data_IF_216663398344
#
_entry.id   IF_216663398344
#
_cell.length_a   1.000
_cell.length_b   1.000
_cell.length_c   1.000
_cell.angle_alpha   90.00
_cell.angle_beta   90.00
_cell.angle_gamma   90.00
#
_symmetry.space_group_name_H-M   'P 1'
#
loop_
_entity.id
_entity.type
_entity.pdbx_description
1 polymer ?
#
# COMPACT_ATOMS: atom_id res chain seq x y z
N UNK A 1 -17.81 -30.48 -25.15
CA UNK A 1 -16.90 -29.20 -25.81
C UNK A 1 -16.40 -27.99 -24.90
N UNK A 2 -15.74 -27.84 -24.70
CA UNK A 2 -14.87 -26.71 -23.08
C UNK A 2 -13.37 -26.50 -23.62
N UNK A 3 -13.32 -25.73 -24.56
CA UNK A 3 -11.99 -25.76 -25.13
C UNK A 3 -11.88 -24.30 -26.06
N UNK A 4 -12.87 -23.59 -25.93
CA UNK A 4 -12.37 -21.82 -26.80
C UNK A 4 -12.19 -20.90 -25.88
N UNK A 5 -12.90 -20.89 -24.85
CA UNK A 5 -13.30 -19.44 -24.18
C UNK A 5 -11.79 -18.75 -23.80
N UNK A 6 -10.52 -19.14 -23.76
CA UNK A 6 -9.44 -18.76 -23.08
C UNK A 6 -9.18 -17.97 -24.45
N UNK A 7 -8.56 -18.46 -25.54
CA UNK A 7 -8.62 -17.68 -26.99
C UNK A 7 -9.02 -16.77 -27.44
N UNK A 8 -10.75 -17.03 -27.42
CA UNK A 8 -10.88 -15.83 -27.76
C UNK A 8 -10.97 -14.34 -26.87
N UNK A 9 -10.99 -14.74 -25.92
CA UNK A 9 -10.82 -13.55 -24.63
C UNK A 9 -9.35 -13.06 -24.87
N UNK A 10 -8.43 -13.83 -25.00
CA UNK A 10 -7.06 -13.35 -25.27
C UNK A 10 -6.85 -12.56 -26.69
N UNK A 11 -7.81 -12.62 -27.69
CA UNK A 11 -7.73 -12.03 -28.86
C UNK A 11 -8.59 -10.67 -28.40
N UNK A 12 -9.92 -10.90 -27.89
CA UNK A 12 -10.08 -9.62 -27.29
C UNK A 12 -9.76 -8.50 -26.26
N UNK A 13 -8.49 -8.85 -26.13
CA UNK A 13 -7.57 -8.64 -25.38
C UNK A 13 -6.60 -7.59 -26.04
N UNK A 14 -6.26 -8.32 -27.17
CA UNK A 14 -5.27 -7.70 -28.32
C UNK A 14 -5.64 -6.64 -28.69
N UNK A 15 -7.10 -7.01 -29.57
CA UNK A 15 -7.54 -6.19 -30.33
C UNK A 15 -7.97 -4.74 -30.22
N UNK A 16 -7.82 -4.66 -28.26
CA UNK A 16 -8.42 -3.60 -27.26
C UNK A 16 -7.12 -2.83 -27.25
N UNK A 17 -5.69 -3.35 -27.06
CA UNK A 17 -4.49 -2.67 -27.16
C UNK A 17 -4.30 -2.37 -28.11
N UNK A 18 -4.59 -3.08 -29.16
CA UNK A 18 -4.20 -2.75 -30.56
C UNK A 18 -4.67 -1.49 -30.67
N UNK A 19 -5.71 -1.06 -30.85
CA UNK A 19 -6.72 0.05 -31.27
C UNK A 19 -6.61 1.30 -30.02
N UNK A 20 -6.69 1.00 -28.68
CA UNK A 20 -5.91 1.99 -27.42
C UNK A 20 -4.88 2.36 -27.10
N UNK A 21 -3.28 1.48 -27.72
CA UNK A 21 -2.65 1.65 -26.96
C UNK A 21 -1.94 0.83 -25.84
N UNK A 22 -0.75 0.69 -25.33
CA UNK A 22 -0.42 0.00 -23.95
C UNK A 22 -2.19 0.11 -22.52
N UNK A 23 -2.96 -0.76 -22.55
CA UNK A 23 -3.55 -0.90 -21.30
C UNK A 23 -2.97 -1.59 -19.50
N UNK A 24 -3.98 -0.73 -18.66
CA UNK A 24 -3.49 -1.37 -17.53
C UNK A 24 -4.77 -2.18 -17.12
N UNK A 25 -4.71 -3.46 -15.84
CA UNK A 25 -5.40 -4.22 -16.10
C UNK A 25 -6.64 -3.47 -15.83
N UNK A 26 -6.85 -2.51 -15.04
CA UNK A 26 -8.36 -2.17 -14.66
C UNK A 26 -8.67 -0.99 -15.88
N UNK A 27 -8.21 -0.84 -16.71
CA UNK A 27 -8.66 -0.52 -18.16
C UNK A 27 -9.39 -1.57 -19.03
N UNK A 28 -8.75 -2.91 -18.94
CA UNK A 28 -9.27 -4.10 -20.02
C UNK A 28 -10.15 -4.32 -18.67
N UNK A 29 -10.64 -4.43 -17.48
CA UNK A 29 -11.75 -4.99 -17.40
C UNK A 29 -12.96 -4.19 -17.19
N UNK A 30 -12.62 -2.90 -17.08
CA UNK A 30 -13.56 -1.70 -17.17
C UNK A 30 -13.92 -1.97 -18.94
N UNK A 31 -13.51 -1.85 -19.69
CA UNK A 31 -13.66 -2.90 -21.70
C UNK A 31 -14.45 -4.18 -21.68
N UNK A 32 -14.34 -4.92 -20.52
CA UNK A 32 -14.66 -6.24 -20.88
C UNK A 32 -15.17 -6.69 -19.40
N UNK A 33 -16.46 -5.93 -19.03
CA UNK A 33 -17.18 -6.37 -17.88
C UNK A 33 -17.82 -7.64 -17.87
N UNK A 34 -18.31 -8.09 -18.86
CA UNK A 34 -18.54 -9.53 -18.45
C UNK A 34 -17.22 -10.55 -18.75
N UNK A 35 -16.30 -10.42 -18.53
CA UNK A 35 -15.30 -10.83 -18.05
C UNK A 35 -14.82 -11.34 -16.90
N UNK A 36 -14.60 -12.37 -15.87
CA UNK A 36 -14.49 -12.09 -14.49
C UNK A 36 -12.72 -11.87 -14.60
N UNK A 37 -12.50 -10.86 -13.30
CA UNK A 37 -11.14 -10.57 -13.16
C UNK A 37 -9.94 -11.21 -13.26
N UNK A 38 -9.97 -12.32 -12.94
CA UNK A 38 -9.01 -13.64 -12.74
C UNK A 38 -8.96 -14.16 -13.95
N UNK A 39 -9.88 -14.33 -15.01
CA UNK A 39 -9.62 -14.64 -15.96
C UNK A 39 -9.25 -13.94 -17.22
N UNK A 40 -9.46 -12.78 -16.94
CA UNK A 40 -8.80 -11.88 -17.11
C UNK A 40 -7.18 -11.72 -17.12
N UNK A 41 -6.66 -11.73 -15.84
CA UNK A 41 -5.41 -11.78 -15.75
C UNK A 41 -4.63 -12.61 -16.04
N UNK A 42 -5.41 -14.17 -16.08
CA UNK A 42 -5.10 -15.39 -16.41
C UNK A 42 -4.92 -15.22 -18.34
N UNK A 43 -5.56 -14.96 -18.76
CA UNK A 43 -5.33 -14.36 -20.32
C UNK A 43 -3.92 -13.31 -20.41
N UNK A 44 -4.30 -12.73 -19.96
CA UNK A 44 -2.94 -11.98 -20.07
C UNK A 44 -1.51 -12.27 -20.06
N UNK A 45 -1.49 -13.00 -18.65
CA UNK A 45 -0.14 -13.22 -18.01
C UNK A 45 -0.13 -15.20 -18.45
N UNK A 46 -0.99 -15.77 -19.47
CA UNK A 46 0.05 -16.36 -20.23
C UNK A 46 0.13 -16.70 -21.51
N UNK A 47 -0.40 -15.41 -22.35
CA UNK A 47 -0.03 -15.14 -23.55
C UNK A 47 1.25 -14.78 -24.01
N UNK A 48 2.02 -15.18 -24.64
CA UNK A 48 3.15 -14.81 -25.24
C UNK A 48 3.31 -13.65 -25.90
N UNK A 49 1.79 -12.96 -26.95
CA UNK A 49 1.67 -11.97 -27.41
C UNK A 49 1.30 -10.26 -26.44
N UNK A 50 1.62 -10.42 -25.36
CA UNK A 50 1.76 -9.12 -24.65
C UNK A 50 3.20 -9.04 -24.10
N UNK A 51 3.31 -7.81 -24.37
CA UNK A 51 4.54 -7.02 -23.51
C UNK A 51 4.22 -6.53 -21.85
N UNK A 52 4.79 -6.88 -21.16
CA UNK A 52 4.31 -6.32 -19.88
C UNK A 52 5.03 -5.57 -18.89
N UNK A 53 4.95 -4.64 -18.52
CA UNK A 53 5.60 -3.20 -17.66
C UNK A 53 5.15 -3.13 -16.36
N UNK A 54 6.03 -3.65 -15.66
CA UNK A 54 5.88 -3.55 -14.04
C UNK A 54 6.32 -1.89 -13.02
N UNK A 55 5.49 -1.14 -12.54
CA UNK A 55 6.42 0.02 -11.72
C UNK A 55 5.75 0.39 -10.52
N UNK A 56 5.11 -1.33 -10.05
CA UNK A 56 5.32 -0.95 -8.20
C UNK A 56 6.67 -1.64 -7.68
N UNK A 57 6.77 -0.69 -6.71
CA UNK A 57 7.52 -1.72 -5.57
C UNK A 57 7.54 -2.34 -4.32
N UNK A 58 7.43 -3.83 -4.14
CA UNK A 58 6.55 -3.94 -3.39
C UNK A 58 7.47 -4.07 -1.98
N UNK A 59 6.10 -3.83 -1.00
CA UNK A 59 6.50 -3.89 0.48
C UNK A 59 5.84 -5.02 1.16
N UNK A 60 6.47 -5.01 2.59
CA UNK A 60 5.65 -6.34 3.56
C UNK A 60 4.84 -6.06 3.68
N UNK A 61 3.66 -6.86 4.10
CA UNK A 61 2.33 -6.45 4.73
C UNK A 61 2.26 -7.75 5.78
N UNK A 62 1.52 -7.30 6.98
CA UNK A 62 1.29 -8.34 7.84
C UNK A 62 -0.43 -8.80 7.80
N UNK A 63 -0.80 -10.42 7.95
CA UNK A 63 -2.04 -10.62 7.85
C UNK A 63 -2.12 -11.46 9.12
N UNK A 64 -2.83 -10.72 9.93
CA UNK A 64 -3.16 -11.87 10.74
C UNK A 64 -3.83 -13.40 10.75
N UNK A 65 -5.03 -13.30 9.26
CA UNK A 65 -5.44 -14.17 9.20
C UNK A 65 -4.65 -15.44 8.60
N UNK A 66 -3.25 -15.25 8.18
CA UNK A 66 -2.74 -16.34 7.35
C UNK A 66 -1.74 -16.94 8.92
N UNK A 67 -1.61 -17.91 8.52
CA UNK A 67 -0.72 -18.93 9.60
C UNK A 67 1.15 -18.33 9.42
N UNK A 68 1.55 -17.99 8.09
CA UNK A 68 2.23 -17.35 8.23
C UNK A 68 3.00 -15.86 7.84
N UNK A 69 1.66 -15.23 8.12
CA UNK A 69 1.29 -14.14 8.57
C UNK A 69 2.01 -12.98 7.41
N UNK A 70 2.48 -13.67 6.28
CA UNK A 70 3.35 -12.70 5.63
C UNK A 70 2.85 -12.39 4.08
N UNK A 71 2.78 -11.21 3.70
CA UNK A 71 2.20 -10.96 2.49
C UNK A 71 2.82 -9.97 1.98
N UNK A 72 3.04 -10.13 0.39
CA UNK A 72 3.74 -8.51 -0.26
C UNK A 72 2.13 -7.94 -1.19
N UNK A 73 2.40 -6.37 -0.58
CA UNK A 73 1.70 -5.52 -1.06
C UNK A 73 2.40 -4.39 -2.43
N UNK A 74 1.54 -4.41 -3.72
CA UNK A 74 0.79 -4.65 -3.72
C UNK A 74 0.16 -5.98 -4.06
N UNK A 75 -1.18 -6.36 -3.59
CA UNK A 75 -1.06 -7.91 -3.87
C UNK A 75 -1.30 -8.52 -5.26
N UNK A 76 -1.80 -9.45 -5.86
CA UNK A 76 -1.87 -9.60 -7.18
C UNK A 76 -2.56 -9.06 -7.98
N UNK A 77 -3.78 -8.57 -7.33
CA UNK A 77 -4.88 -8.10 -8.22
C UNK A 77 -5.00 -6.84 -8.20
N UNK A 78 -3.78 -6.24 -7.15
CA UNK A 78 -3.87 -4.86 -7.39
C UNK A 78 -2.40 -4.49 -7.93
N UNK A 79 -1.76 -5.53 -8.18
CA UNK A 79 -0.43 -5.18 -8.87
C UNK A 79 -1.13 -5.17 -10.91
N UNK A 80 -1.98 -6.37 -10.61
CA UNK A 80 -2.61 -6.92 -12.01
C UNK A 80 -3.58 -5.09 -12.69
N UNK A 81 -4.28 -4.34 -11.50
CA UNK A 81 -5.26 -4.01 -11.87
C UNK A 81 -4.65 -2.12 -12.20
N UNK A 82 -3.57 -1.71 -11.23
CA UNK A 82 -3.13 -0.50 -10.79
C UNK A 82 -1.72 -0.16 -11.38
N UNK A 83 -0.92 -1.28 -11.48
CA UNK A 83 0.39 -1.49 -11.90
C UNK A 83 0.87 -2.13 -12.85
N UNK A 84 0.77 -2.86 -13.64
CA UNK A 84 0.99 -3.78 -14.63
C UNK A 84 0.31 -3.13 -15.81
N UNK A 85 1.34 -2.52 -16.89
CA UNK A 85 0.52 -2.37 -18.20
C UNK A 85 1.31 -3.37 -19.31
N UNK A 86 0.22 -3.71 -19.74
CA UNK A 86 -0.01 -4.74 -21.32
C UNK A 86 0.10 -4.05 -22.78
N UNK A 87 0.95 -3.93 -23.42
CA UNK A 87 0.85 -3.99 -24.77
C UNK A 87 1.60 -4.78 -25.64
N UNK A 88 1.40 -4.55 -26.93
CA UNK A 88 2.15 -5.05 -28.19
C UNK A 88 3.24 -5.10 -28.25
N UNK A 89 3.54 -6.22 -29.43
CA UNK A 89 5.08 -5.86 -30.15
C UNK A 89 4.75 -4.49 -31.20
N UNK A 90 5.61 -3.81 -30.76
CA UNK A 90 5.55 -2.47 -31.55
C UNK A 90 5.44 -1.35 -30.64
N UNK A 91 4.66 -1.37 -29.66
CA UNK A 91 4.25 -0.21 -28.83
C UNK A 91 5.13 -0.06 -27.49
N UNK A 92 6.40 -0.16 -27.95
CA UNK A 92 7.35 -0.17 -26.75
C UNK A 92 7.74 1.63 -26.04
N UNK A 93 7.65 2.43 -27.11
CA UNK A 93 8.11 3.50 -26.55
C UNK A 93 6.53 4.25 -26.15
N UNK A 94 5.02 3.99 -26.51
CA UNK A 94 3.85 4.01 -25.86
C UNK A 94 3.92 3.35 -24.59
N UNK A 95 4.73 2.38 -24.43
CA UNK A 95 4.33 1.86 -23.17
C UNK A 95 5.20 2.43 -22.26
N UNK A 96 6.62 2.87 -22.37
CA UNK A 96 7.70 3.23 -21.76
C UNK A 96 7.05 5.17 -21.42
N UNK A 97 6.43 5.69 -22.31
CA UNK A 97 5.82 7.41 -21.91
C UNK A 97 4.74 7.02 -20.62
N UNK A 98 3.51 5.68 -21.08
CA UNK A 98 2.31 5.59 -20.33
C UNK A 98 3.09 5.44 -18.73
N UNK A 99 4.01 4.02 -18.80
CA UNK A 99 4.15 3.90 -17.60
C UNK A 99 5.49 5.06 -16.77
N UNK A 100 5.72 6.13 -17.55
CA UNK A 100 6.28 7.52 -16.60
C UNK A 100 5.47 8.21 -16.38
N UNK A 101 4.12 8.68 -17.42
CA UNK A 101 2.74 9.23 -16.75
C UNK A 101 2.29 8.71 -15.23
N UNK A 102 2.23 7.39 -15.75
CA UNK A 102 1.35 6.88 -14.44
C UNK A 102 2.09 6.87 -13.29
N UNK A 103 3.21 6.36 -13.43
CA UNK A 103 4.41 6.73 -12.05
C UNK A 103 4.06 7.84 -11.31
N UNK A 104 4.70 8.89 -11.97
CA UNK A 104 4.06 10.32 -11.82
C UNK A 104 3.04 10.44 -11.34
N UNK A 105 1.58 10.07 -11.98
CA UNK A 105 0.56 10.62 -10.78
C UNK A 105 0.70 9.75 -9.56
N UNK A 106 1.00 8.29 -9.39
CA UNK A 106 1.25 7.59 -8.14
C UNK A 106 2.04 9.14 -6.93
N UNK A 107 3.22 9.42 -7.72
CA UNK A 107 4.04 10.60 -6.99
C UNK A 107 3.35 11.50 -6.42
N UNK A 108 2.56 11.91 -7.75
CA UNK A 108 1.86 13.45 -7.36
C UNK A 108 1.17 13.28 -6.26
N UNK A 109 0.35 12.21 -6.71
CA UNK A 109 -1.06 12.27 -5.35
C UNK A 109 -0.24 11.98 -4.02
N UNK A 110 0.91 10.92 -3.52
CA UNK A 110 1.71 10.57 -2.35
C UNK A 110 2.18 12.29 -2.12
N UNK A 111 2.70 13.07 -2.63
CA UNK A 111 3.09 14.17 -2.52
C UNK A 111 2.52 15.53 -2.05
N UNK A 112 0.98 15.09 -2.54
CA UNK A 112 -0.23 16.04 -2.14
C UNK A 112 -0.54 15.21 -0.78
N UNK A 113 -0.61 14.23 -0.59
CA UNK A 113 -0.97 13.54 1.31
C UNK A 113 0.05 13.76 2.32
N UNK A 114 1.61 13.94 1.63
CA UNK A 114 2.77 13.69 2.15
C UNK A 114 2.13 15.21 2.79
N UNK A 115 2.24 16.27 1.64
CA UNK A 115 1.95 18.14 2.06
C UNK A 115 0.77 18.08 3.63
N UNK A 116 -0.52 17.12 2.98
CA UNK A 116 -1.47 17.11 4.22
C UNK A 116 -0.92 16.83 5.23
N UNK A 117 -0.13 15.37 5.57
CA UNK A 117 0.48 15.10 6.53
C UNK A 117 1.28 16.10 7.77
N UNK A 118 1.91 16.81 6.67
CA UNK A 118 3.12 18.45 6.96
C UNK A 118 2.27 19.24 7.83
N UNK A 119 0.95 19.42 6.89
CA UNK A 119 0.15 20.84 7.40
C UNK A 119 -0.65 20.00 8.74
N UNK A 120 -1.06 18.85 8.79
CA UNK A 120 -1.49 18.26 10.43
C UNK A 120 -0.72 18.56 11.24
N UNK A 121 0.80 17.80 11.02
CA UNK A 121 1.69 18.01 12.17
C UNK A 121 2.15 19.79 12.55
N UNK A 122 1.85 20.43 11.76
CA UNK A 122 2.28 22.13 11.90
C UNK A 122 1.14 21.97 12.70
N UNK A 123 0.23 21.71 12.30
CA UNK A 123 -1.18 22.27 13.38
C UNK A 123 -0.93 21.89 14.71
N UNK A 124 -0.62 20.40 14.90
CA UNK A 124 -0.30 19.92 16.29
C UNK A 124 0.96 20.48 16.95
N UNK A 125 2.09 21.09 15.98
CA UNK A 125 3.35 22.03 16.48
C UNK A 125 3.22 23.32 16.97
N UNK A 126 1.98 23.57 16.61
CA UNK A 126 1.34 24.97 16.99
C UNK A 126 1.06 25.02 18.32
N UNK A 127 0.18 24.14 18.88
CA UNK A 127 -0.05 23.59 20.14
C UNK A 127 0.94 23.42 20.91
N UNK A 128 1.91 23.01 20.63
CA UNK A 128 3.26 22.12 21.36
C UNK A 128 4.26 23.38 21.28
N UNK A 129 4.74 23.42 22.33
CA UNK A 129 5.85 24.22 22.67
C UNK A 129 6.98 24.02 22.24
N UNK A 130 8.17 24.57 22.26
CA UNK A 130 9.76 24.34 21.27
C UNK A 130 10.22 23.08 21.92
N UNK A 131 10.21 23.05 23.38
CA UNK A 131 10.74 21.92 24.33
C UNK A 131 9.95 20.53 23.82
N UNK A 132 8.84 20.61 23.74
CA UNK A 132 7.80 19.31 23.72
C UNK A 132 8.23 18.82 22.40
N UNK A 133 8.44 20.15 21.14
CA UNK A 133 8.41 19.54 19.75
C UNK A 133 10.19 18.73 19.52
N UNK A 134 10.99 19.21 20.22
CA UNK A 134 12.54 18.83 20.50
C UNK A 134 12.55 17.28 21.28
N UNK A 135 11.86 16.81 22.04
CA UNK A 135 11.18 15.45 22.53
C UNK A 135 10.55 14.31 21.93
N UNK A 136 9.56 15.11 20.78
CA UNK A 136 8.87 14.17 20.03
C UNK A 136 9.44 14.01 18.38
N UNK A 137 9.34 12.98 18.00
CA UNK A 137 9.32 12.76 16.32
C UNK A 137 8.30 12.64 15.60
N UNK A 138 7.62 12.69 14.53
CA UNK A 138 6.74 12.03 13.75
C UNK A 138 7.28 11.52 12.06
N UNK A 139 7.05 10.34 11.72
CA UNK A 139 6.83 9.69 10.49
C UNK A 139 5.38 8.93 10.24
N UNK A 140 5.78 9.39 8.20
CA UNK A 140 4.95 8.16 7.81
C UNK A 140 4.98 6.84 7.68
N UNK A 141 4.14 6.21 6.82
CA UNK A 141 4.56 4.75 6.51
C UNK A 141 3.65 4.26 5.84
N UNK A 142 3.69 2.93 5.10
CA UNK A 142 2.57 2.83 4.61
C UNK A 142 2.55 2.89 2.88
N UNK A 143 1.84 3.21 1.81
CA UNK A 143 1.74 3.37 0.72
C UNK A 143 2.66 5.13 0.32
N UNK A 144 2.50 5.50 1.28
CA UNK A 144 3.25 7.13 1.01
C UNK A 144 4.42 6.64 1.24
N UNK A 145 5.19 5.93 1.94
CA UNK A 145 6.66 5.55 1.93
C UNK A 145 6.88 5.23 0.74
N UNK A 146 6.47 4.57 0.08
CA UNK A 146 7.11 3.56 -1.34
C UNK A 146 6.20 4.84 -2.03
N UNK A 147 5.86 6.04 -2.25
CA UNK A 147 5.37 6.77 -3.49
C UNK A 147 3.93 6.06 -4.21
N UNK A 148 3.19 5.02 -3.79
CA UNK A 148 2.42 4.26 -4.31
C UNK A 148 0.74 4.68 -3.92
N UNK A 149 0.59 5.85 -3.04
CA UNK A 149 -0.29 6.12 -3.06
C UNK A 149 -1.69 6.57 -4.24
N UNK A 150 -2.73 6.77 -3.90
CA UNK A 150 -3.98 6.79 -4.95
C UNK A 150 -5.05 7.00 -4.35
N UNK A 151 -5.57 8.01 -5.49
CA UNK A 151 -7.18 8.30 -4.88
C UNK A 151 -8.19 8.30 -5.16
N UNK A 152 -8.46 6.70 -5.81
CA UNK A 152 -9.39 5.63 -5.96
C UNK A 152 -10.30 5.92 -4.92
N UNK A 153 -11.52 6.38 -5.33
CA UNK A 153 -12.40 6.55 -4.35
C UNK A 153 -13.21 5.33 -3.71
N UNK A 154 -13.59 5.35 -2.12
CA UNK A 154 -13.84 4.71 -1.51
C UNK A 154 -14.82 4.87 -0.18
N UNK A 155 -15.27 3.77 0.44
CA UNK A 155 -16.05 3.88 1.29
C UNK A 155 -15.18 3.79 2.67
N UNK A 156 -15.05 4.51 3.66
CA UNK A 156 -14.53 4.56 5.05
C UNK A 156 -15.59 4.06 6.02
N UNK A 157 -14.93 2.45 6.12
CA UNK A 157 -16.07 1.42 6.59
C UNK A 157 -17.01 1.38 7.91
N UNK A 158 -16.10 2.64 8.78
CA UNK A 158 -16.50 2.90 10.09
C UNK A 158 -17.43 4.33 10.14
N UNK A 159 -17.45 5.03 8.72
CA UNK A 159 -18.48 6.41 8.36
C UNK A 159 -19.28 6.16 7.99
N UNK A 160 -19.11 5.39 6.68
CA UNK A 160 -19.71 5.75 5.61
C UNK A 160 -19.18 6.47 4.26
N UNK A 161 -18.16 7.42 4.90
CA UNK A 161 -18.11 8.55 4.15
C UNK A 161 -17.39 8.06 2.84
N UNK A 162 -16.93 8.83 2.05
CA UNK A 162 -16.15 8.89 0.75
C UNK A 162 -14.99 9.53 0.78
N UNK A 163 -13.79 8.72 0.81
CA UNK A 163 -12.58 8.77 0.74
C UNK A 163 -12.02 8.64 -0.30
N UNK A 164 -10.71 9.67 0.03
CA UNK A 164 -9.82 9.61 -1.60
C UNK A 164 -8.56 9.04 -1.51
N UNK A 165 -8.89 7.20 -1.65
CA UNK A 165 -7.86 5.95 -1.65
C UNK A 165 -7.02 6.25 -0.62
N UNK A 166 -6.17 6.03 -0.52
CA UNK A 166 -4.85 5.79 0.27
C UNK A 166 -5.03 6.28 1.57
N UNK A 167 -4.66 5.78 2.65
CA UNK A 167 -4.44 6.40 3.88
C UNK A 167 -3.29 7.30 4.14
N UNK A 168 -3.45 8.50 5.54
CA UNK A 168 -2.11 9.24 5.77
C UNK A 168 -1.85 8.43 7.14
N UNK A 169 -1.01 7.30 7.26
CA UNK A 169 -0.40 6.90 8.17
C UNK A 169 0.80 7.82 8.83
N UNK A 170 0.18 8.04 9.72
CA UNK A 170 1.35 9.36 10.83
C UNK A 170 1.51 8.08 12.53
N UNK A 171 3.05 8.24 12.53
CA UNK A 171 3.10 7.35 13.58
C UNK A 171 4.23 9.06 14.59
N UNK A 172 3.71 8.73 15.78
CA UNK A 172 4.48 9.84 16.50
C UNK A 172 5.29 8.81 17.72
N UNK A 173 6.57 9.41 17.95
CA UNK A 173 7.53 8.67 19.15
C UNK A 173 7.70 9.91 20.09
N UNK A 174 7.43 9.48 21.24
CA UNK A 174 7.76 10.63 22.45
C UNK A 174 9.47 10.05 23.22
N UNK A 175 9.62 11.23 23.52
CA UNK A 175 10.99 10.57 24.58
C UNK A 175 10.00 10.42 26.00
N UNK A 176 10.91 9.40 26.77
CA UNK A 176 10.65 8.95 27.93
C UNK A 176 10.21 10.44 29.03
N UNK A 177 11.06 11.30 28.53
CA UNK A 177 10.92 12.62 29.37
C UNK A 177 9.81 13.53 29.50
N UNK A 178 8.69 13.33 28.61
CA UNK A 178 7.68 13.64 28.12
C UNK A 178 6.58 13.56 29.40
N UNK A 179 5.59 14.20 30.01
CA UNK A 179 4.84 13.54 30.77
C UNK A 179 3.65 13.43 30.23
N UNK A 180 3.56 12.29 30.61
CA UNK A 180 1.65 11.46 29.90
C UNK A 180 0.98 12.14 29.76
N UNK A 181 0.54 13.61 30.41
CA UNK A 181 -0.62 14.53 30.62
C UNK A 181 -0.19 14.93 28.44
N UNK A 182 1.10 15.43 27.87
CA UNK A 182 1.36 15.48 26.92
C UNK A 182 0.91 14.44 25.52
N UNK A 183 1.21 13.17 26.09
CA UNK A 183 0.50 12.11 25.28
C UNK A 183 -0.68 12.53 24.68
N UNK A 184 -1.87 12.26 26.25
CA UNK A 184 -2.71 12.55 26.03
C UNK A 184 -3.75 13.38 25.14
N UNK A 185 -2.46 14.75 25.69
CA UNK A 185 -3.03 16.34 24.82
C UNK A 185 -2.75 16.14 23.05
N UNK A 186 -1.40 15.15 22.47
CA UNK A 186 -1.36 15.00 21.52
C UNK A 186 -2.40 13.58 20.77
N UNK A 187 -2.78 13.21 21.72
CA UNK A 187 -3.81 12.21 21.00
C UNK A 187 -4.88 12.37 20.87
N UNK A 188 -5.62 13.46 21.66
CA UNK A 188 -7.01 14.42 21.51
C UNK A 188 -7.19 15.15 20.24
N UNK A 189 -6.06 16.00 19.66
CA UNK A 189 -5.90 16.64 19.51
C UNK A 189 -5.58 16.27 17.68
N UNK A 190 -4.85 15.08 17.85
CA UNK A 190 -4.68 13.85 16.10
C UNK A 190 -6.07 13.52 15.95
N UNK A 191 -6.64 13.03 17.00
CA UNK A 191 -8.05 12.57 16.73
C UNK A 191 -8.94 13.26 16.45
N UNK A 192 -8.89 14.96 16.83
CA UNK A 192 -9.97 15.69 16.31
C UNK A 192 -9.55 16.12 14.67
N UNK A 193 -7.79 16.38 14.29
CA UNK A 193 -7.15 16.11 13.55
C UNK A 193 -8.70 15.10 12.54
N UNK A 194 -7.69 13.95 12.85
CA UNK A 194 -8.46 12.82 12.00
C UNK A 194 -9.83 13.15 11.27
N UNK A 195 -11.01 13.44 12.33
CA UNK A 195 -12.29 13.84 11.98
C UNK A 195 -12.18 14.85 11.14
N UNK A 196 -11.51 15.48 10.87
CA UNK A 196 -11.63 17.41 10.37
C UNK A 196 -11.06 16.75 8.78
N UNK A 197 -10.45 16.09 8.70
CA UNK A 197 -9.64 15.77 7.48
C UNK A 197 -10.78 14.55 6.56
N UNK A 198 -10.98 13.56 7.24
CA UNK A 198 -11.85 12.88 6.92
C UNK A 198 -13.23 13.42 5.86
N UNK A 199 -13.91 14.87 6.89
CA UNK A 199 -15.08 15.29 6.28
C UNK A 199 -14.55 16.59 5.57
N UNK A 200 -13.28 16.86 5.46
CA UNK A 200 -13.27 18.32 4.63
C UNK A 200 -13.43 18.14 3.00
N UNK A 201 -14.57 19.04 2.66
CA UNK A 201 -15.06 18.99 1.70
C UNK A 201 -13.80 19.15 0.44
N UNK A 202 -12.91 19.30 0.36
CA UNK A 202 -11.50 19.21 -0.42
C UNK A 202 -10.42 18.24 -0.05
N UNK A 203 -10.43 17.56 1.11
CA UNK A 203 -9.81 16.82 1.38
C UNK A 203 -10.10 15.36 1.60
N UNK A 204 -11.05 14.87 1.78
CA UNK A 204 -11.57 13.71 2.38
C UNK A 204 -10.60 12.33 2.36
N UNK A 205 -9.46 12.92 3.48
CA UNK A 205 -8.29 12.34 3.85
C UNK A 205 -8.79 11.28 5.42
N UNK A 206 -8.37 9.97 5.02
CA UNK A 206 -8.19 9.22 6.04
C UNK A 206 -6.84 9.47 6.53
N UNK A 207 -6.84 9.50 7.81
CA UNK A 207 -5.36 10.16 8.35
C UNK A 207 -5.64 8.76 9.95
N UNK A 208 -4.53 8.00 9.97
CA UNK A 208 -4.41 7.14 10.82
C UNK A 208 -3.28 7.47 11.59
N UNK A 209 -3.17 7.35 12.77
CA UNK A 209 -2.58 7.99 13.59
C UNK A 209 -1.58 6.74 14.98
N UNK A 210 -0.87 6.81 15.52
CA UNK A 210 0.14 6.15 16.59
C UNK A 210 0.76 6.82 17.30
N UNK A 211 0.23 7.49 19.02
CA UNK A 211 1.30 7.83 19.43
C UNK A 211 1.65 6.54 20.55
N UNK A 212 3.24 6.75 20.57
CA UNK A 212 3.89 5.68 21.66
C UNK A 212 5.22 5.92 22.23
N UNK A 213 5.47 5.63 23.24
CA UNK A 213 7.01 5.79 23.77
C UNK A 213 8.34 5.54 22.85
N UNK A 214 9.62 5.86 22.99
CA UNK A 214 10.53 5.37 22.37
C UNK A 214 10.59 3.68 23.06
N UNK A 215 10.54 3.81 23.94
CA UNK A 215 10.69 2.62 24.65
C UNK A 215 9.91 1.73 23.93
N UNK A 216 8.91 1.55 24.14
CA UNK A 216 7.84 0.77 23.76
C UNK A 216 8.21 0.38 22.29
N UNK A 217 8.69 1.26 21.72
CA UNK A 217 8.81 1.04 19.67
C UNK A 217 10.07 -0.18 19.85
N UNK A 218 11.32 0.24 20.75
CA UNK A 218 12.31 -0.59 20.88
C UNK A 218 12.21 -1.74 21.35
N UNK A 219 11.55 -1.62 22.05
CA UNK A 219 10.70 -3.40 22.72
C UNK A 219 10.18 -4.25 21.47
N UNK A 220 9.41 -3.26 21.02
CA UNK A 220 8.71 -4.17 19.45
C UNK A 220 9.79 -4.36 18.52
N UNK A 221 10.68 -4.01 18.92
CA UNK A 221 12.17 -4.37 17.59
C UNK A 221 12.62 -5.80 18.37
N UNK A 222 12.25 -6.59 19.12
CA UNK A 222 12.42 -8.19 19.48
C UNK A 222 11.59 -8.63 18.64
N UNK A 223 10.32 -8.00 17.97
CA UNK A 223 9.96 -8.82 16.68
C UNK A 223 9.12 -10.38 17.14
N UNK A 224 8.69 -10.48 18.05
CA UNK A 224 8.22 -11.61 18.86
C UNK A 224 7.14 -12.08 18.38
N UNK A 225 5.64 -11.43 18.50
CA UNK A 225 4.41 -11.43 17.74
C UNK A 225 4.39 -10.61 16.63
N UNK A 226 2.47 -10.70 16.29
CA UNK A 226 2.68 -10.19 14.75
C UNK A 226 2.56 -8.49 15.11
N UNK A 227 1.72 -7.49 16.12
CA UNK A 227 2.13 -6.42 16.92
C UNK A 227 3.63 -5.86 16.81
N UNK A 228 4.79 -6.65 16.99
CA UNK A 228 5.63 -6.16 17.09
C UNK A 228 6.55 -6.10 15.49
N UNK A 229 5.91 -7.58 15.19
CA UNK A 229 6.35 -7.06 13.47
C UNK A 229 5.94 -6.15 12.67
N UNK A 230 4.28 -6.04 12.84
CA UNK A 230 4.22 -4.45 12.21
C UNK A 230 4.71 -3.10 12.54
N UNK A 231 5.00 -3.28 13.76
CA UNK A 231 5.25 -1.56 14.22
C UNK A 231 6.83 -1.67 14.09
N UNK A 232 7.59 -2.73 13.71
CA UNK A 232 9.04 -2.86 13.04
C UNK A 232 9.13 -2.84 11.93
N UNK A 233 8.09 -3.24 10.86
CA UNK A 233 7.75 -2.91 9.94
C UNK A 233 7.68 -1.34 9.34
N UNK A 234 6.51 -0.86 10.43
CA UNK A 234 6.41 0.54 10.20
C UNK A 234 7.43 1.51 10.67
N UNK A 235 8.13 0.87 11.43
CA UNK A 235 9.82 1.79 11.57
C UNK A 235 10.61 1.89 10.28
N UNK A 236 10.73 0.17 9.83
CA UNK A 236 11.60 0.19 8.95
C UNK A 236 11.80 0.98 7.46
N UNK A 237 10.38 1.11 7.21
CA UNK A 237 9.89 1.91 6.02
C UNK A 237 9.74 3.40 6.26
N UNK A 238 9.53 3.49 7.47
CA UNK A 238 9.16 4.90 7.38
C UNK A 238 9.79 6.12 6.48
N UNK A 239 9.22 7.27 6.87
CA UNK A 239 9.72 8.74 5.97
C UNK A 239 9.10 9.92 6.93
N UNK A 240 10.72 10.06 7.85
CA UNK A 240 10.61 11.88 8.52
C UNK A 240 9.41 12.75 8.16
N UNK A 241 9.09 12.98 8.77
CA UNK A 241 7.92 14.13 8.47
C UNK A 241 7.96 15.26 9.27
N UNK A 242 8.50 15.18 10.50
CA UNK A 242 8.45 16.18 11.87
C UNK A 242 9.09 15.74 13.41
N UNK A 243 9.35 17.31 14.01
CA UNK A 243 9.96 16.68 14.99
C UNK A 243 11.22 16.75 15.41
N UNK A 244 11.92 16.12 16.18
CA UNK A 244 13.24 15.89 16.78
C UNK A 244 13.86 14.82 15.39
N UNK A 245 14.56 15.20 14.86
CA UNK A 245 15.73 14.05 13.95
C UNK A 245 16.57 13.01 14.40
N UNK A 246 17.25 14.07 15.73
CA UNK A 246 17.89 12.87 16.54
C UNK A 246 17.23 11.87 16.87
N UNK A 247 15.63 11.75 17.94
CA UNK A 247 14.89 10.78 18.13
C UNK A 247 14.61 9.72 17.15
N UNK A 248 14.38 10.54 15.81
CA UNK A 248 14.23 9.26 14.72
C UNK A 248 15.46 8.99 14.04
N UNK A 249 16.61 9.13 14.52
CA UNK A 249 17.66 8.43 13.67
C UNK A 249 17.69 7.42 15.43
N UNK A 250 17.56 7.68 16.66
CA UNK A 250 17.86 6.57 17.48
C UNK A 250 16.79 5.86 17.22
N UNK A 251 15.61 5.94 16.87
CA UNK A 251 14.90 4.73 16.30
C UNK A 251 15.46 3.95 15.28
N UNK A 252 15.74 4.56 13.98
CA UNK A 252 16.77 3.47 12.91
C UNK A 252 17.63 3.03 13.28
N UNK A 253 18.88 3.68 14.31
CA UNK A 253 19.81 2.66 14.94
C UNK A 253 20.00 1.72 15.15
N UNK A 254 18.22 1.93 16.51
CA UNK A 254 18.07 0.67 17.48
C UNK A 254 17.41 -0.09 16.69
N UNK A 255 16.97 -0.09 15.35
CA UNK A 255 16.65 -0.89 14.37
C UNK A 255 17.89 -1.85 13.89
N UNK A 256 18.49 -1.55 13.74
CA UNK A 256 20.18 -1.90 13.15
C UNK A 256 20.86 -2.35 14.16
N UNK A 257 20.86 -2.28 15.94
CA UNK A 257 21.36 -2.62 16.82
C UNK A 257 20.46 -3.54 17.45
N UNK A 258 19.38 -4.51 16.99
CA UNK A 258 18.38 -5.23 17.23
C UNK A 258 18.45 -6.20 16.32
N UNK A 259 19.12 -6.00 15.42
CA UNK A 259 18.98 -6.86 13.87
C UNK A 259 17.68 -6.93 13.11
N UNK A 260 16.35 -6.38 13.66
CA UNK A 260 14.79 -6.81 13.53
C UNK A 260 15.35 -5.93 11.82
N UNK A 261 15.95 -5.00 11.04
CA UNK A 261 15.59 -5.02 9.75
C UNK A 261 15.71 -6.54 9.01
N UNK A 262 16.97 -7.13 9.51
CA UNK A 262 17.66 -8.46 8.38
C UNK A 262 16.05 -9.23 8.95
N UNK A 263 15.96 -9.15 9.58
CA UNK A 263 14.23 -10.44 9.81
C UNK A 263 13.36 -9.92 9.10
N UNK A 264 12.93 -8.68 8.95
CA UNK A 264 11.85 -8.18 8.04
C UNK A 264 12.85 -8.17 6.11
N UNK A 265 13.44 -7.93 6.05
CA UNK A 265 14.02 -8.78 5.29
C UNK A 265 13.93 -10.15 4.58
N UNK A 266 14.13 -11.05 5.46
CA UNK A 266 13.80 -12.28 5.66
C UNK A 266 12.66 -12.34 5.34
N UNK A 267 11.56 -12.43 6.03
CA UNK A 267 9.90 -11.95 6.11
C UNK A 267 9.61 -11.88 4.53
N UNK A 268 10.18 -10.53 3.73
CA UNK A 268 10.61 -10.36 2.71
C UNK A 268 10.38 -10.97 1.41
N UNK A 269 12.11 -11.76 1.45
CA UNK A 269 12.35 -12.82 0.75
C UNK A 269 11.41 -13.95 0.95
N UNK A 270 11.19 -14.49 1.98
CA UNK A 270 9.54 -15.81 2.14
C UNK A 270 8.28 -14.67 1.07
N UNK A 271 7.96 -13.96 1.41
CA UNK A 271 6.74 -13.55 0.83
C UNK A 271 7.05 -13.38 -0.28
N UNK A 272 7.89 -13.09 -0.70
CA UNK A 272 8.52 -12.70 -2.54
C UNK A 272 8.25 -14.51 -3.36
N UNK A 273 8.91 -14.98 -2.37
CA UNK A 273 8.48 -16.85 -3.04
C UNK A 273 7.51 -17.62 -3.26
N UNK A 274 6.37 -17.09 -1.91
CA UNK A 274 5.00 -17.50 -1.98
C UNK A 274 3.87 -16.73 -2.83
N UNK A 275 4.35 -15.63 -2.95
CA UNK A 275 3.69 -14.69 -4.33
C UNK A 275 3.95 -15.50 -5.85
N UNK A 276 5.35 -15.92 -5.76
CA UNK A 276 5.44 -16.75 -6.94
C UNK A 276 4.87 -18.20 -7.00
N UNK A 277 4.55 -18.91 -6.05
CA UNK A 277 3.95 -20.04 -6.03
C UNK A 277 2.04 -19.34 -5.82
N UNK A 278 1.90 -18.28 -5.48
CA UNK A 278 0.65 -18.20 -5.36
C UNK A 278 0.23 -17.92 -6.87
N UNK A 279 0.84 -17.00 -7.96
CA UNK A 279 0.97 -16.52 -9.12
C UNK A 279 0.67 -18.19 -10.19
N UNK A 280 1.86 -19.04 -9.83
CA UNK A 280 1.45 -20.27 -10.63
C UNK A 280 0.55 -21.20 -10.01
N UNK A 281 0.39 -20.87 -8.97
CA UNK A 281 -1.45 -21.61 -8.59
C UNK A 281 -2.64 -21.29 -9.70
N UNK A 282 -2.87 -19.84 -9.51
CA UNK A 282 -3.88 -19.28 -9.86
C UNK A 282 -3.10 -19.13 -11.48
N UNK A 283 -2.23 -19.30 -12.31
CA UNK A 283 -2.17 -19.51 -13.86
C UNK A 283 -3.20 -20.58 -13.92
N UNK A 284 -3.36 -21.79 -13.05
CA UNK A 284 -3.66 -23.49 -13.35
C UNK A 284 -4.72 -23.55 -13.10
N UNK A 285 -5.79 -22.87 -12.16
CA UNK A 285 -6.93 -22.93 -11.77
C UNK A 285 -7.44 -22.51 -12.72
N UNK A 286 -9.24 -23.50 -12.32
CA UNK A 286 -9.93 -23.04 -13.96
C UNK A 286 -10.86 -21.68 -13.39
N UNK A 287 -11.08 -20.53 -14.58
CA UNK A 287 -11.39 -19.21 -13.67
C UNK A 287 -13.03 -19.34 -13.30
N UNK A 288 -13.82 -20.35 -13.27
CA UNK A 288 -15.10 -20.11 -13.26
C UNK A 288 -15.54 -20.54 -11.86
N UNK A 289 -14.16 -21.29 -11.02
CA UNK A 289 -14.69 -22.33 -9.92
C UNK A 289 -13.36 -22.34 -9.13
N UNK A 290 -13.10 -20.88 -8.33
CA UNK A 290 -12.16 -21.03 -7.13
C UNK A 290 -12.87 -21.27 -5.79
N UNK A 291 -11.86 -21.97 -5.24
CA UNK A 291 -12.42 -21.86 -3.45
C UNK A 291 -11.88 -20.47 -3.11
N UNK A 292 -12.54 -20.39 -2.04
CA UNK A 292 -11.88 -19.11 -1.09
C UNK A 292 -10.52 -18.88 -0.37
N UNK A 293 -9.98 -20.58 -0.67
CA UNK A 293 -8.70 -20.20 -0.22
C UNK A 293 -7.90 -19.93 -1.28
N UNK A 294 -7.90 -20.09 -2.75
CA UNK A 294 -7.58 -19.88 -3.61
C UNK A 294 -7.63 -18.19 -4.16
N UNK A 295 -8.83 -18.02 -3.90
CA UNK A 295 -9.20 -16.90 -4.09
C UNK A 295 -8.61 -15.60 -3.77
N UNK A 296 -8.09 -15.95 -1.88
CA UNK A 296 -7.58 -15.24 -0.98
C UNK A 296 -6.05 -15.13 -1.01
N UNK A 297 -5.36 -15.60 -2.30
CA UNK A 297 -4.28 -15.86 -3.22
C UNK A 297 -4.00 -14.37 -3.91
N UNK A 298 -5.33 -14.11 -4.62
CA UNK A 298 -5.66 -12.80 -5.53
C UNK A 298 -5.42 -11.70 -4.69
N UNK A 299 -5.83 -11.68 -3.60
CA UNK A 299 -6.30 -10.31 -3.32
C UNK A 299 -6.59 -10.15 -1.82
N UNK A 300 -6.30 -9.26 -0.93
CA UNK A 300 -6.78 -9.47 0.82
C UNK A 300 -8.65 -8.95 0.60
N UNK A 301 -8.80 -9.45 1.87
CA UNK A 301 -10.58 -8.91 2.11
C UNK A 301 -10.74 -7.50 2.03
N UNK A 302 -9.48 -6.33 2.56
CA UNK A 302 -9.44 -4.83 2.43
C UNK A 302 -9.70 -3.92 0.55
N UNK A 303 -8.77 -4.89 -0.15
CA UNK A 303 -8.76 -4.37 -1.11
C UNK A 303 -10.08 -4.86 -2.04
N UNK A 304 -10.69 -5.59 -1.38
CA UNK A 304 -12.44 -6.43 -2.30
C UNK A 304 -13.22 -4.81 -2.38
N UNK A 305 -12.88 -3.91 -1.86
CA UNK A 305 -13.43 -2.66 -1.16
C UNK A 305 -13.31 -1.55 -2.60
N UNK A 306 -12.00 -1.69 -3.25
CA UNK A 306 -10.96 -1.10 -3.66
C UNK A 306 -11.31 -1.20 -5.33
N UNK A 307 -11.84 -2.29 -5.56
CA UNK A 307 -11.98 -3.49 -7.03
C UNK A 307 -13.27 -3.98 -7.00
N UNK A 308 -14.79 -3.66 -6.29
CA UNK A 308 -15.69 -3.91 -6.46
C UNK A 308 -16.55 -3.20 -6.85
#
# INVERSE_FOLDING_TARGET
MVTDSTGELQQRVIGFIAENGPQLGKELALALPDVPVLALWQACYRSEAFHMSHFASYYLRFDVTRDDQVRLSPSILRDFMSFTLFGLPGQREQMIERQGTLANMHREISREKIAVAQLVMKQLFVSLGREVRSQLCAFIAGDLAYFLAHNEPREHAASGEMVKGSDIDIVIILSESLPDEIKTRIDAEMTALKSLYLRHPQYRHEIDFICKRKSVMERQFQYTDIHDKIASKIAYESMFLGGSLTLYMEVRDAMSRTGVDRLIEQDFEHALKDRKHAMRTLLNVPGDTIDDETRSLFYFSQERVEFS
#
